data_IF_275229267936
#
_entry.id   IF_275229267936
#
_cell.length_a   1.000
_cell.length_b   1.000
_cell.length_c   1.000
_cell.angle_alpha   90.00
_cell.angle_beta   90.00
_cell.angle_gamma   90.00
#
_symmetry.space_group_name_H-M   'P 1'
#
loop_
_entity.id
_entity.type
_entity.pdbx_description
1 polymer ?
#
# COMPACT_ATOMS: atom_id res chain seq x y z
N UNK A 1 -43.82 -9.94 84.99
CA UNK A 1 -44.92 -10.92 84.30
C UNK A 1 -43.43 -10.45 83.14
N UNK A 2 -43.15 -11.52 82.64
CA UNK A 2 -43.40 -13.17 81.83
C UNK A 2 -44.71 -12.98 80.30
N UNK A 3 -43.99 -13.02 79.27
CA UNK A 3 -43.41 -14.12 78.71
C UNK A 3 -43.07 -14.66 77.10
N UNK A 4 -41.85 -14.91 77.22
CA UNK A 4 -41.64 -16.05 75.61
C UNK A 4 -41.87 -15.73 74.39
N UNK A 5 -41.03 -15.55 73.89
CA UNK A 5 -39.88 -16.56 72.92
C UNK A 5 -41.07 -16.96 71.46
N UNK A 6 -40.06 -16.82 70.14
CA UNK A 6 -40.18 -18.06 69.35
C UNK A 6 -39.70 -17.15 68.14
N UNK A 7 -38.78 -18.03 67.62
CA UNK A 7 -37.75 -18.15 66.41
C UNK A 7 -38.46 -19.13 65.16
N UNK A 8 -38.13 -18.63 64.07
CA UNK A 8 -38.29 -18.71 62.62
C UNK A 8 -37.53 -17.48 61.60
N UNK A 9 -36.43 -18.30 61.37
CA UNK A 9 -35.68 -17.84 60.36
C UNK A 9 -36.53 -18.20 58.90
N UNK A 10 -36.64 -16.92 57.95
CA UNK A 10 -37.24 -17.63 56.55
C UNK A 10 -36.44 -17.11 55.89
N UNK A 11 -35.73 -17.81 54.96
CA UNK A 11 -34.41 -17.31 54.10
C UNK A 11 -35.53 -17.10 52.60
N UNK A 12 -35.14 -15.97 51.92
CA UNK A 12 -36.25 -15.46 50.84
C UNK A 12 -35.40 -14.45 50.09
N UNK A 13 -34.23 -14.80 49.68
CA UNK A 13 -33.07 -14.84 48.53
C UNK A 13 -33.59 -15.51 47.22
N UNK A 14 -34.21 -14.97 46.84
CA UNK A 14 -35.60 -15.37 45.58
C UNK A 14 -36.05 -14.34 44.76
N UNK A 15 -35.67 -14.73 43.44
CA UNK A 15 -35.91 -14.43 42.22
C UNK A 15 -35.50 -12.75 42.06
N UNK A 16 -34.58 -12.53 41.93
CA UNK A 16 -34.62 -10.78 40.78
C UNK A 16 -32.67 -11.25 40.24
N UNK A 17 -32.83 -11.98 39.39
CA UNK A 17 -31.21 -12.19 38.61
C UNK A 17 -31.53 -13.33 37.17
N UNK A 18 -32.90 -13.50 36.70
CA UNK A 18 -32.42 -13.99 35.22
C UNK A 18 -33.50 -13.16 34.32
N UNK A 19 -34.14 -12.28 34.50
CA UNK A 19 -34.75 -11.26 33.36
C UNK A 19 -33.64 -10.13 32.84
N UNK A 20 -32.18 -10.71 33.26
CA UNK A 20 -31.41 -10.13 32.35
C UNK A 20 -30.38 -10.80 31.36
N UNK A 21 -30.63 -11.73 30.94
CA UNK A 21 -29.74 -13.21 30.43
C UNK A 21 -30.56 -13.08 29.10
N UNK A 22 -31.69 -13.50 29.06
CA UNK A 22 -32.72 -13.16 27.87
C UNK A 22 -32.88 -11.75 26.93
N UNK A 23 -33.00 -10.39 27.81
CA UNK A 23 -33.28 -9.21 27.53
C UNK A 23 -31.72 -8.87 26.74
N UNK A 24 -30.31 -9.14 27.99
CA UNK A 24 -29.31 -9.16 26.98
C UNK A 24 -29.19 -9.32 25.54
N UNK A 25 -29.66 -11.24 25.28
CA UNK A 25 -28.93 -11.81 24.20
C UNK A 25 -30.28 -11.40 22.96
N UNK A 26 -31.24 -11.03 23.02
CA UNK A 26 -32.09 -10.40 22.63
C UNK A 26 -31.53 -9.14 21.75
N UNK A 27 -31.02 -8.05 23.20
CA UNK A 27 -30.44 -6.79 22.32
C UNK A 27 -29.13 -7.45 21.55
N UNK A 28 -28.69 -8.09 22.15
CA UNK A 28 -27.15 -8.76 20.83
C UNK A 28 -27.83 -8.85 19.56
N UNK A 29 -28.69 -9.67 19.53
CA UNK A 29 -29.25 -10.32 17.95
C UNK A 29 -29.57 -8.65 17.54
N UNK A 30 -30.66 -8.34 18.14
CA UNK A 30 -30.82 -6.77 17.18
C UNK A 30 -30.12 -5.89 16.73
N UNK A 31 -28.90 -5.69 17.78
CA UNK A 31 -28.05 -5.14 18.01
C UNK A 31 -26.94 -5.46 16.58
N UNK A 32 -26.83 -6.56 16.12
CA UNK A 32 -25.83 -7.43 14.71
C UNK A 32 -26.86 -7.54 14.19
N UNK A 33 -28.07 -7.92 14.16
CA UNK A 33 -29.05 -7.55 12.84
C UNK A 33 -28.98 -6.15 12.14
N UNK A 34 -29.09 -4.78 12.77
CA UNK A 34 -29.34 -3.94 12.34
C UNK A 34 -27.69 -3.31 12.11
N UNK A 35 -26.28 -4.08 12.53
CA UNK A 35 -25.18 -4.02 12.18
C UNK A 35 -25.07 -4.70 10.54
N UNK A 36 -26.25 -5.78 10.32
CA UNK A 36 -25.75 -6.14 9.34
C UNK A 36 -26.38 -5.80 8.10
N UNK A 37 -27.63 -5.18 8.51
CA UNK A 37 -28.66 -4.06 7.71
C UNK A 37 -27.69 -2.82 7.38
N UNK A 38 -27.01 -2.09 8.43
CA UNK A 38 -26.24 -0.96 8.11
C UNK A 38 -25.17 -1.47 7.20
N UNK A 39 -24.58 -2.74 7.35
CA UNK A 39 -23.45 -2.67 6.55
C UNK A 39 -23.92 -3.24 5.23
N UNK A 40 -24.87 -3.55 4.96
CA UNK A 40 -25.17 -4.24 3.30
C UNK A 40 -25.64 -2.69 2.80
N UNK A 41 -26.83 -1.68 3.55
CA UNK A 41 -27.04 -0.35 2.84
C UNK A 41 -25.64 0.24 2.48
N UNK A 42 -24.41 0.14 3.43
CA UNK A 42 -23.50 0.90 3.03
C UNK A 42 -23.11 0.05 2.03
N UNK A 43 -22.28 -0.96 1.80
CA UNK A 43 -22.21 -2.23 0.29
C UNK A 43 -23.17 -1.62 -0.80
N UNK A 44 -23.89 -1.89 -0.92
CA UNK A 44 -25.28 -1.60 -2.15
C UNK A 44 -24.72 0.09 -2.41
N UNK A 45 -24.44 1.07 -1.50
CA UNK A 45 -24.43 2.27 -1.62
C UNK A 45 -22.97 2.60 -2.46
N UNK A 46 -22.09 1.97 -2.12
CA UNK A 46 -20.58 2.19 -2.18
C UNK A 46 -20.42 1.35 -3.60
N UNK A 47 -21.53 -0.09 -3.95
CA UNK A 47 -21.32 -0.58 -5.23
C UNK A 47 -22.19 0.55 -6.37
N UNK A 48 -23.65 0.71 -5.74
CA UNK A 48 -24.12 1.95 -6.63
C UNK A 48 -22.93 3.22 -7.12
N UNK A 49 -22.44 3.45 -5.86
CA UNK A 49 -22.01 5.01 -6.00
C UNK A 49 -20.40 4.89 -7.23
N UNK A 50 -19.76 3.18 -6.92
CA UNK A 50 -18.55 3.07 -8.27
C UNK A 50 -19.47 3.15 -9.48
N UNK A 51 -20.48 2.32 -9.58
CA UNK A 51 -21.04 1.82 -11.05
C UNK A 51 -21.41 3.81 -11.70
N UNK A 52 -21.77 4.51 -10.61
CA UNK A 52 -21.93 5.79 -11.29
C UNK A 52 -20.36 6.50 -12.06
N UNK A 53 -19.44 6.77 -10.86
CA UNK A 53 -18.74 6.72 -11.20
C UNK A 53 -17.41 6.14 -12.00
N UNK A 54 -17.97 4.85 -12.82
CA UNK A 54 -17.22 4.01 -13.70
C UNK A 54 -18.17 5.43 -15.05
N UNK A 55 -19.26 5.43 -15.22
CA UNK A 55 -20.20 5.46 -15.80
C UNK A 55 -19.69 7.45 -16.31
N UNK A 56 -19.59 8.10 -15.51
CA UNK A 56 -19.32 9.29 -15.46
C UNK A 56 -17.87 9.27 -15.67
N UNK A 57 -17.06 8.70 -15.22
CA UNK A 57 -15.54 8.74 -15.32
C UNK A 57 -15.18 8.41 -17.01
N UNK A 58 -15.97 7.48 -17.56
CA UNK A 58 -15.63 7.16 -19.14
C UNK A 58 -16.30 8.35 -20.08
N UNK A 59 -16.95 9.06 -19.27
CA UNK A 59 -17.44 10.25 -20.19
C UNK A 59 -16.62 11.21 -20.16
N UNK A 60 -16.38 11.34 -18.68
CA UNK A 60 -14.65 12.78 -18.52
C UNK A 60 -13.51 11.99 -19.73
N UNK A 61 -13.42 10.51 -19.13
CA UNK A 61 -12.12 9.78 -20.22
C UNK A 61 -12.36 10.60 -21.46
N UNK A 62 -13.29 10.39 -22.17
CA UNK A 62 -13.22 10.42 -24.14
C UNK A 62 -13.39 12.16 -24.16
N UNK A 63 -14.11 12.89 -22.82
CA UNK A 63 -13.95 14.48 -23.15
C UNK A 63 -12.41 14.59 -22.86
N UNK A 64 -11.42 14.43 -22.14
CA UNK A 64 -10.35 14.62 -21.77
C UNK A 64 -9.63 13.87 -23.04
N UNK A 65 -9.74 12.78 -24.18
CA UNK A 65 -8.85 12.34 -25.13
C UNK A 65 -9.63 13.16 -26.12
N UNK A 66 -11.00 13.94 -26.40
CA UNK A 66 -11.24 14.64 -27.33
C UNK A 66 -10.42 16.33 -27.54
N UNK A 67 -10.25 16.55 -26.08
CA UNK A 67 -9.60 17.89 -25.64
C UNK A 67 -8.37 17.71 -26.20
N UNK A 68 -7.72 16.44 -25.59
CA UNK A 68 -6.05 16.21 -26.02
C UNK A 68 -5.98 16.42 -27.69
N UNK A 69 -6.83 15.57 -28.25
CA UNK A 69 -6.42 16.06 -29.89
C UNK A 69 -7.18 17.25 -30.52
N UNK A 70 -7.74 17.82 -29.79
CA UNK A 70 -8.26 19.19 -29.71
C UNK A 70 -6.58 20.50 -29.81
N UNK A 71 -5.90 19.96 -28.79
CA UNK A 71 -5.03 20.65 -28.25
C UNK A 71 -3.70 19.99 -29.19
N UNK A 72 -3.41 19.43 -29.54
CA UNK A 72 -2.58 18.43 -30.13
C UNK A 72 -2.71 19.18 -31.57
N UNK A 73 -3.74 19.04 -32.31
CA UNK A 73 -4.15 20.01 -33.63
C UNK A 73 -3.49 21.26 -33.38
N UNK A 74 -3.97 22.07 -32.24
CA UNK A 74 -4.11 23.57 -31.41
C UNK A 74 -3.01 23.88 -31.60
N UNK A 75 -1.66 22.69 -30.70
CA UNK A 75 -0.22 22.89 -30.48
C UNK A 75 0.46 23.21 -31.43
N UNK A 76 0.19 21.87 -32.67
CA UNK A 76 0.95 21.78 -33.99
C UNK A 76 0.85 23.36 -35.31
N UNK A 77 -0.67 23.99 -34.75
CA UNK A 77 -0.69 25.08 -35.40
C UNK A 77 0.02 26.53 -34.52
N UNK A 78 0.41 26.70 -33.07
CA UNK A 78 0.62 27.22 -32.49
C UNK A 78 2.37 27.26 -32.29
N UNK A 79 2.85 26.65 -32.96
CA UNK A 79 4.53 26.20 -32.55
C UNK A 79 4.96 27.42 -32.97
N UNK A 80 4.46 28.81 -33.54
CA UNK A 80 5.62 29.72 -33.61
C UNK A 80 5.61 30.66 -32.46
N UNK A 81 6.54 30.40 -31.51
CA UNK A 81 7.37 31.61 -30.57
C UNK A 81 6.91 31.65 -29.06
N UNK A 82 5.33 31.60 -28.53
CA UNK A 82 4.49 32.24 -27.79
C UNK A 82 4.61 30.70 -26.95
N UNK A 83 4.70 29.45 -27.71
CA UNK A 83 3.98 28.21 -26.88
C UNK A 83 5.23 28.17 -25.77
N UNK A 84 6.37 28.99 -25.67
CA UNK A 84 7.05 28.18 -24.61
C UNK A 84 6.97 28.45 -23.04
N UNK A 85 6.05 30.02 -22.58
CA UNK A 85 5.73 30.54 -21.73
C UNK A 85 4.37 30.10 -21.58
N UNK A 86 3.47 30.02 -22.19
CA UNK A 86 1.86 29.17 -22.17
C UNK A 86 2.37 27.77 -21.49
N UNK A 87 3.50 26.46 -21.63
CA UNK A 87 3.92 25.90 -21.15
C UNK A 87 4.66 25.55 -20.44
N UNK A 88 5.21 26.36 -19.60
CA UNK A 88 5.89 26.78 -18.32
C UNK A 88 4.64 27.29 -17.53
N UNK A 89 4.19 28.04 -17.41
CA UNK A 89 2.46 28.19 -16.48
C UNK A 89 1.61 27.02 -16.59
N UNK A 90 1.87 25.97 -17.68
CA UNK A 90 0.49 24.50 -17.77
C UNK A 90 1.95 23.86 -16.77
N UNK A 91 2.74 23.88 -16.64
CA UNK A 91 3.74 22.94 -16.51
C UNK A 91 3.98 23.32 -15.04
N UNK A 92 4.07 24.55 -14.55
CA UNK A 92 3.92 24.86 -13.22
C UNK A 92 2.58 24.42 -12.40
N UNK A 93 1.29 24.81 -13.54
CA UNK A 93 -0.09 24.06 -12.57
C UNK A 93 -0.23 22.89 -12.99
N UNK A 94 0.18 21.97 -13.57
CA UNK A 94 0.44 20.13 -13.09
C UNK A 94 1.14 20.47 -12.25
N UNK A 95 2.41 20.96 -11.88
CA UNK A 95 3.21 20.20 -10.95
C UNK A 95 2.67 20.51 -9.54
N UNK A 96 2.00 21.90 -9.18
CA UNK A 96 0.76 22.19 -7.87
C UNK A 96 -0.27 20.91 -7.59
N UNK A 97 -1.04 20.71 -9.07
CA UNK A 97 -2.20 19.62 -8.82
C UNK A 97 -1.51 18.46 -8.80
N UNK A 98 -0.56 17.83 -9.37
CA UNK A 98 -0.30 16.53 -8.84
C UNK A 98 0.94 16.28 -7.57
N UNK A 99 1.38 17.58 -7.19
CA UNK A 99 1.70 17.21 -5.68
C UNK A 99 0.33 17.16 -4.23
N UNK A 100 -0.61 18.10 -4.64
CA UNK A 100 -1.64 18.20 -3.82
C UNK A 100 -2.49 16.48 -3.91
N UNK A 101 -2.08 15.87 -5.40
CA UNK A 101 -2.89 14.73 -5.61
C UNK A 101 -2.04 13.30 -5.70
N UNK A 102 -0.84 13.23 -4.94
CA UNK A 102 0.29 12.97 -4.49
C UNK A 102 -0.86 12.70 -3.03
N UNK A 103 -0.63 13.88 -1.85
CA UNK A 103 -1.32 13.99 -0.88
C UNK A 103 -2.22 13.32 -0.08
N UNK A 104 -3.36 12.97 -1.18
CA UNK A 104 -4.53 12.78 -1.11
C UNK A 104 -4.48 11.33 -1.44
N UNK A 105 -2.98 11.02 -3.00
CA UNK A 105 -3.20 9.40 -2.80
C UNK A 105 -2.48 8.73 -1.90
N UNK A 106 -1.29 9.22 -1.32
CA UNK A 106 -0.93 8.62 -0.05
C UNK A 106 -1.91 8.48 1.18
N UNK A 107 -2.51 9.07 1.34
CA UNK A 107 -3.78 8.79 2.11
C UNK A 107 -5.02 7.58 1.97
N UNK A 108 -5.47 7.73 0.32
CA UNK A 108 -5.99 6.39 -0.04
C UNK A 108 -5.47 5.28 -0.03
N UNK A 109 -3.86 4.77 -0.23
CA UNK A 109 -3.07 3.97 0.18
C UNK A 109 -2.89 3.56 1.35
N UNK A 110 -2.78 4.38 2.76
CA UNK A 110 -2.96 4.11 3.85
C UNK A 110 -4.36 3.50 4.22
N UNK A 111 -5.14 4.12 3.72
CA UNK A 111 -6.68 3.60 4.05
C UNK A 111 -7.16 2.21 3.46
N UNK A 112 -6.76 2.08 2.22
CA UNK A 112 -6.79 0.35 1.89
C UNK A 112 -5.93 -0.35 1.94
N UNK A 113 -4.49 -0.19 2.75
CA UNK A 113 -3.47 -0.85 3.32
C UNK A 113 -4.39 -1.12 4.63
N UNK A 114 -5.29 -0.09 5.19
CA UNK A 114 -5.85 -0.52 6.68
C UNK A 114 -7.26 -1.29 6.61
N UNK A 115 -7.54 -1.24 5.48
CA UNK A 115 -8.80 -2.05 4.94
C UNK A 115 -8.29 -3.37 4.81
N UNK A 116 -6.95 -3.83 4.11
CA UNK A 116 -6.43 -4.69 3.41
C UNK A 116 -5.65 -5.51 4.81
N UNK A 117 -5.38 -4.75 5.84
CA UNK A 117 -4.87 -5.67 7.05
C UNK A 117 -6.31 -6.11 7.73
N UNK A 118 -7.31 -5.25 8.19
CA UNK A 118 -8.62 -5.42 8.87
C UNK A 118 -9.26 -6.36 7.73
N UNK A 119 -9.08 -6.82 6.64
CA UNK A 119 -9.75 -8.33 5.85
C UNK A 119 -8.98 -9.52 6.59
N UNK A 120 -7.20 -9.22 6.16
CA UNK A 120 -6.42 -9.81 6.52
C UNK A 120 -6.87 -10.84 8.45
N UNK A 121 -6.88 -9.47 8.89
CA UNK A 121 -6.61 -10.12 10.74
C UNK A 121 -7.79 -10.78 11.10
N UNK A 122 -9.03 -10.90 9.88
CA UNK A 122 -10.58 -11.61 10.27
C UNK A 122 -10.75 -12.43 9.73
N UNK A 123 -9.65 -12.66 8.28
CA UNK A 123 -9.63 -14.18 7.81
C UNK A 123 -8.41 -15.08 9.12
N UNK A 124 -7.85 -14.79 9.81
CA UNK A 124 -6.38 -14.73 10.40
C UNK A 124 -5.28 -15.18 10.43
N UNK A 125 -4.61 -14.50 9.27
CA UNK A 125 -3.65 -13.90 8.45
C UNK A 125 -2.97 -13.16 9.68
N UNK A 126 -1.89 -13.40 10.52
CA UNK A 126 -1.11 -12.80 11.41
C UNK A 126 -0.57 -11.30 10.60
N UNK A 127 -0.51 -10.22 11.25
CA UNK A 127 0.34 -8.73 10.97
C UNK A 127 2.03 -9.37 10.72
N UNK A 128 2.74 -8.20 10.03
CA UNK A 128 3.65 -7.81 10.26
C UNK A 128 4.20 -7.51 11.99
N UNK A 129 3.88 -6.62 12.25
CA UNK A 129 3.42 -6.38 13.67
C UNK A 129 3.46 -7.66 14.75
N UNK A 130 2.63 -8.04 14.63
CA UNK A 130 2.50 -9.47 15.54
C UNK A 130 3.44 -10.72 15.14
N UNK A 131 4.03 -10.56 14.27
CA UNK A 131 5.12 -11.34 13.69
C UNK A 131 6.86 -10.63 14.28
N UNK A 132 6.82 -9.42 15.13
CA UNK A 132 7.32 -8.53 15.51
C UNK A 132 7.52 -8.54 16.79
N UNK A 133 6.04 -8.67 17.22
CA UNK A 133 5.65 -8.21 18.85
C UNK A 133 6.24 -10.11 19.01
N UNK A 134 5.84 -11.20 18.79
CA UNK A 134 6.15 -12.63 18.45
C UNK A 134 7.62 -12.59 18.95
N UNK A 135 8.35 -11.93 18.05
CA UNK A 135 9.93 -12.24 17.91
C UNK A 135 10.58 -11.31 19.13
N UNK A 136 9.91 -10.44 20.06
CA UNK A 136 10.73 -9.89 20.93
C UNK A 136 10.12 -10.10 22.00
N UNK A 137 9.25 -10.80 21.84
CA UNK A 137 8.89 -12.15 23.20
C UNK A 137 9.39 -12.90 23.15
N UNK A 138 9.75 -13.65 21.90
CA UNK A 138 10.50 -15.15 21.73
C UNK A 138 12.08 -14.52 22.13
N UNK A 139 12.85 -13.66 21.96
CA UNK A 139 14.12 -13.52 22.37
C UNK A 139 14.28 -12.67 23.92
N UNK A 140 13.17 -12.11 24.04
CA UNK A 140 13.41 -11.67 25.79
C UNK A 140 13.33 -13.54 26.41
N UNK A 141 12.69 -14.03 25.88
CA UNK A 141 12.14 -15.24 26.67
C UNK A 141 13.51 -16.00 26.38
N UNK A 142 13.84 -16.62 25.59
CA UNK A 142 15.67 -16.37 25.05
C UNK A 142 16.34 -16.30 26.09
N UNK A 143 16.34 -15.34 25.98
CA UNK A 143 17.70 -14.18 27.13
C UNK A 143 17.23 -14.58 28.68
N UNK A 144 15.72 -14.94 28.98
CA UNK A 144 15.38 -15.28 30.31
C UNK A 144 16.25 -16.96 30.44
N UNK A 145 15.76 -17.55 29.52
CA UNK A 145 15.70 -19.18 29.51
C UNK A 145 17.77 -19.55 29.52
N UNK A 146 18.31 -18.74 28.66
CA UNK A 146 20.05 -18.76 28.89
C UNK A 146 20.03 -18.11 30.55
N UNK A 147 19.50 -17.16 30.87
CA UNK A 147 19.94 -16.43 31.76
C UNK A 147 19.76 -17.11 33.10
N UNK A 148 18.71 -18.17 33.31
CA UNK A 148 17.97 -19.31 34.04
C UNK A 148 19.10 -20.52 33.54
N UNK A 149 20.37 -21.01 32.88
CA UNK A 149 21.03 -21.74 32.46
C UNK A 149 20.25 -22.46 31.53
N UNK A 150 19.10 -22.42 30.60
CA UNK A 150 19.18 -23.03 29.78
C UNK A 150 20.16 -23.08 28.47
N UNK A 151 21.04 -23.94 28.47
CA UNK A 151 21.89 -24.52 27.13
C UNK A 151 21.50 -24.55 26.08
N UNK A 152 20.83 -23.45 25.22
CA UNK A 152 20.15 -23.76 23.92
C UNK A 152 21.21 -24.88 22.99
N UNK A 153 20.51 -25.73 22.43
CA UNK A 153 21.39 -26.55 21.60
C UNK A 153 22.11 -25.92 20.72
N UNK A 154 23.54 -25.44 21.03
CA UNK A 154 24.73 -25.39 20.15
C UNK A 154 24.51 -25.50 18.87
N UNK A 155 24.18 -24.55 17.58
CA UNK A 155 23.99 -25.09 16.07
C UNK A 155 25.51 -25.46 15.50
N UNK A 156 25.48 -26.71 15.03
CA UNK A 156 26.88 -27.38 15.28
C UNK A 156 27.87 -26.51 14.12
N UNK A 157 28.89 -25.72 15.25
CA UNK A 157 29.93 -25.19 14.84
C UNK A 157 31.00 -26.40 14.26
N UNK A 158 30.60 -26.58 12.67
CA UNK A 158 31.34 -27.44 12.15
C UNK A 158 33.17 -27.31 12.09
N UNK A 159 33.23 -28.12 13.21
CA UNK A 159 34.74 -27.83 13.74
C UNK A 159 35.80 -28.06 12.38
N UNK A 160 36.83 -27.49 12.62
CA UNK A 160 37.80 -27.22 11.40
C UNK A 160 38.32 -28.81 10.86
N UNK A 161 38.71 -29.28 9.51
CA UNK A 161 40.04 -29.93 9.49
C UNK A 161 40.66 -29.13 8.38
N UNK A 162 42.00 -28.49 8.89
CA UNK A 162 43.11 -28.08 8.03
C UNK A 162 43.93 -28.70 7.12
N UNK A 163 45.25 -27.73 6.72
CA UNK A 163 45.00 -27.19 5.48
C UNK A 163 46.09 -28.17 4.53
N UNK A 164 45.92 -27.43 3.36
CA UNK A 164 46.73 -28.60 2.07
C UNK A 164 46.85 -27.69 0.97
N UNK A 165 48.10 -26.86 1.27
CA UNK A 165 48.02 -26.20 -0.09
C UNK A 165 50.05 -27.58 -0.57
N UNK A 166 50.53 -27.86 -1.59
CA UNK A 166 49.97 -26.41 -3.16
C UNK A 166 50.06 -27.60 -4.37
N UNK A 167 49.58 -27.01 -5.29
CA UNK A 167 49.49 -27.78 -6.81
C UNK A 167 49.75 -26.32 -7.65
N UNK A 168 50.59 -26.12 -8.62
CA UNK A 168 50.53 -25.13 -9.42
C UNK A 168 50.99 -25.80 -10.59
N UNK A 169 49.68 -25.12 -11.71
CA UNK A 169 49.41 -25.45 -13.08
C UNK A 169 47.99 -25.26 -13.48
N UNK A 170 47.49 -24.55 -14.66
CA UNK A 170 48.43 -24.01 -15.70
C UNK A 170 47.28 -22.78 -16.92
N UNK A 171 47.69 -21.61 -17.39
CA UNK A 171 46.74 -20.78 -17.85
C UNK A 171 45.63 -21.17 -19.01
N UNK A 172 44.64 -20.66 -18.87
CA UNK A 172 43.88 -20.74 -20.60
C UNK A 172 43.11 -19.19 -20.16
N UNK A 173 42.83 -19.05 -21.25
CA UNK A 173 41.99 -17.16 -21.60
C UNK A 173 40.53 -17.58 -21.60
N UNK A 174 39.74 -16.15 -20.71
CA UNK A 174 38.77 -15.46 -21.40
C UNK A 174 38.64 -13.69 -20.89
N UNK A 175 38.44 -12.79 -21.60
CA UNK A 175 38.47 -11.62 -21.42
C UNK A 175 36.95 -11.02 -20.97
N UNK A 176 36.93 -10.58 -19.69
CA UNK A 176 35.08 -10.23 -19.54
C UNK A 176 34.93 -8.32 -20.33
N UNK A 177 33.56 -8.53 -20.59
CA UNK A 177 32.88 -7.00 -21.01
C UNK A 177 31.22 -6.91 -20.32
N UNK A 178 31.28 -5.99 -19.24
CA UNK A 178 29.92 -5.26 -18.90
C UNK A 178 30.18 -4.14 -19.70
N UNK A 179 28.61 -3.55 -19.79
CA UNK A 179 28.46 -2.57 -20.61
C UNK A 179 27.46 -1.56 -20.40
N UNK A 180 27.75 -0.20 -19.93
CA UNK A 180 27.02 0.73 -20.00
C UNK A 180 27.96 2.10 -20.43
N UNK A 181 26.37 2.57 -21.40
CA UNK A 181 26.63 4.20 -22.28
C UNK A 181 27.64 4.74 -20.79
N UNK A 182 27.61 6.11 -21.43
CA UNK A 182 27.29 7.49 -22.99
C UNK A 182 28.29 8.07 -23.41
N UNK A 183 28.02 8.43 -24.80
CA UNK A 183 27.96 9.84 -25.54
C UNK A 183 29.03 10.20 -26.36
N UNK A 184 29.06 11.19 -26.84
CA UNK A 184 29.52 12.55 -27.47
C UNK A 184 30.26 12.28 -29.16
N UNK A 185 29.02 12.95 -30.10
CA UNK A 185 29.97 13.98 -31.33
C UNK A 185 30.80 13.70 -31.64
N UNK A 186 30.93 13.64 -33.10
CA UNK A 186 31.92 14.61 -33.86
C UNK A 186 31.14 15.11 -35.28
N UNK A 187 31.05 15.89 -36.22
CA UNK A 187 31.16 16.32 -37.16
C UNK A 187 32.03 16.96 -37.97
N UNK A 188 31.98 16.91 -39.23
CA UNK A 188 33.09 18.13 -40.37
C UNK A 188 32.53 18.04 -42.25
N UNK A 189 32.01 18.53 -42.74
CA UNK A 189 32.55 19.11 -44.06
C UNK A 189 32.42 17.80 -45.23
N UNK A 190 32.23 18.57 -46.21
CA UNK A 190 32.48 20.01 -47.41
C UNK A 190 31.00 19.35 -48.35
N UNK A 191 30.94 20.02 -49.26
CA UNK A 191 31.41 21.77 -50.03
C UNK A 191 30.37 21.88 -51.53
N UNK A 192 30.28 23.02 -51.34
CA UNK A 192 30.01 23.77 -53.14
C UNK A 192 29.22 23.03 -54.05
N UNK A 193 28.02 23.48 -54.35
CA UNK A 193 27.76 25.10 -54.74
C UNK A 193 28.04 25.33 -56.65
N UNK A 194 27.33 25.49 -57.55
CA UNK A 194 26.51 26.62 -57.60
C UNK A 194 25.97 26.65 -59.26
N UNK A 195 24.91 27.12 -59.61
CA UNK A 195 24.25 28.88 -59.58
C UNK A 195 22.74 28.29 -60.18
N UNK A 196 22.46 29.52 -59.97
CA UNK A 196 20.75 29.73 -61.00
C UNK A 196 20.60 30.70 -62.53
N UNK A 197 19.78 30.62 -63.15
CA UNK A 197 19.32 31.80 -62.97
C UNK A 197 17.80 31.85 -63.62
N UNK A 198 16.62 32.71 -64.05
CA UNK A 198 15.70 33.49 -63.34
C UNK A 198 14.30 34.19 -64.09
N UNK A 199 13.74 34.86 -62.81
CA UNK A 199 12.47 35.17 -63.28
C UNK A 199 11.34 34.63 -64.24
N UNK A 200 10.16 35.37 -63.63
CA UNK A 200 8.88 35.54 -64.56
C UNK A 200 8.39 36.97 -65.15
N UNK A 201 7.39 37.10 -65.83
CA UNK A 201 6.19 36.89 -65.39
C UNK A 201 5.42 35.66 -66.08
#
# INVERSE_FOLDING_TARGET
>A
MAAKFKKTAKKTTGKSSSAGKGSAQEQAERLSKTLSESAQQIWLAGVGAFGRAQAEGTKLFEGLVKEGLSLEQTARKFTGGQAGVLRDAVESKVGQARERASDTWDRLEKVFEERVQRALVKLGVPGRDDLTDLSERVESLTRELRRQGGSAPSARKSAAKAPAKPAAKKAAAAKPKAQKSPAAKKATRKSIARPKPPVAP
#
